data_IF_833372209814
#
_entry.id   IF_833372209814
#
_cell.length_a   1.000
_cell.length_b   1.000
_cell.length_c   1.000
_cell.angle_alpha   90.00
_cell.angle_beta   90.00
_cell.angle_gamma   90.00
#
_symmetry.space_group_name_H-M   'P 1'
#
loop_
_entity.id
_entity.type
_entity.pdbx_description
1 polymer ?
#
# COMPACT_ATOMS: atom_id res chain seq x y z
N UNK A 1 -8.46 1.03 -18.72
CA UNK A 1 -8.53 0.55 -17.53
C UNK A 1 -9.89 1.50 -17.04
N UNK A 2 -11.10 0.87 -16.17
CA UNK A 2 -12.06 1.54 -15.93
C UNK A 2 -11.74 2.32 -15.00
N UNK A 3 -12.29 3.52 -15.02
CA UNK A 3 -12.51 4.49 -13.70
C UNK A 3 -12.24 3.84 -12.15
N UNK A 4 -13.60 2.91 -12.45
CA UNK A 4 -13.48 2.09 -11.10
C UNK A 4 -12.37 1.08 -10.81
N UNK A 5 -11.85 0.65 -11.47
CA UNK A 5 -10.43 0.06 -11.41
C UNK A 5 -9.59 0.93 -10.56
N UNK A 6 -9.41 2.39 -11.28
CA UNK A 6 -8.09 2.62 -10.51
C UNK A 6 -8.61 3.12 -9.08
N UNK A 7 -10.04 3.66 -9.02
CA UNK A 7 -10.61 3.99 -7.39
C UNK A 7 -10.60 2.42 -6.76
N UNK A 8 -10.59 1.34 -7.08
CA UNK A 8 -10.71 -0.03 -6.19
C UNK A 8 -8.73 -0.03 -5.95
N UNK A 9 -8.16 0.23 -6.75
CA UNK A 9 -6.84 -0.03 -6.68
C UNK A 9 -5.99 1.08 -5.86
N UNK A 10 -6.58 2.07 -6.10
CA UNK A 10 -6.19 3.31 -4.91
C UNK A 10 -6.54 3.30 -3.40
N UNK A 11 -7.86 2.46 -3.06
CA UNK A 11 -8.56 2.35 -2.10
C UNK A 11 -7.43 1.09 -1.47
N UNK A 12 -7.42 0.25 -2.40
CA UNK A 12 -6.76 -0.64 -1.97
C UNK A 12 -5.04 -1.00 -1.19
N UNK A 13 -4.30 0.20 -2.40
CA UNK A 13 -2.83 0.75 -1.93
C UNK A 13 -3.41 1.69 -0.88
N UNK A 14 -4.40 2.33 -0.10
CA UNK A 14 -4.79 3.27 0.52
C UNK A 14 -4.97 2.39 1.78
N UNK A 15 -5.53 1.54 2.01
CA UNK A 15 -5.74 0.23 2.87
C UNK A 15 -4.16 -0.31 3.20
N UNK A 16 -3.12 -0.14 2.68
CA UNK A 16 -2.24 -1.24 2.67
C UNK A 16 -1.18 0.13 3.15
N UNK A 17 -1.11 1.35 2.70
CA UNK A 17 -0.17 2.48 3.33
C UNK A 17 -0.01 2.70 4.47
N UNK A 18 -1.55 2.76 5.06
CA UNK A 18 -2.20 3.09 6.75
C UNK A 18 -1.90 1.50 6.74
N UNK A 19 -2.21 0.40 6.73
CA UNK A 19 -1.35 -0.85 7.61
C UNK A 19 -0.29 -0.77 7.82
N UNK A 20 0.39 -0.24 6.81
CA UNK A 20 2.29 -0.24 6.71
C UNK A 20 2.14 1.25 8.06
N UNK A 21 1.77 2.13 8.08
CA UNK A 21 1.85 3.17 8.85
C UNK A 21 1.36 3.23 9.91
N UNK A 22 0.61 2.60 10.25
CA UNK A 22 -0.55 2.53 11.75
C UNK A 22 -0.61 1.03 12.39
N UNK A 23 -0.42 -0.09 11.74
CA UNK A 23 -0.66 -1.10 12.72
C UNK A 23 0.99 -2.13 12.60
N UNK A 24 1.99 -1.86 12.93
CA UNK A 24 3.08 -2.73 13.03
C UNK A 24 3.06 -3.84 12.86
N UNK A 25 1.90 -3.96 14.13
CA UNK A 25 1.53 -5.32 14.41
C UNK A 25 1.02 -6.46 13.56
N UNK A 26 0.68 -5.96 12.45
CA UNK A 26 -0.07 -6.77 11.34
C UNK A 26 0.76 -6.76 10.00
N UNK A 27 1.91 -5.96 10.26
CA UNK A 27 2.92 -6.01 9.13
C UNK A 27 3.51 -6.88 9.69
N UNK A 28 3.79 -7.28 10.87
CA UNK A 28 5.37 -8.07 11.31
C UNK A 28 4.50 -9.34 11.41
N UNK A 29 3.38 -9.76 11.45
CA UNK A 29 2.31 -10.98 11.21
C UNK A 29 2.81 -11.13 9.62
N UNK A 30 2.39 -10.38 8.77
CA UNK A 30 2.33 -10.93 7.11
C UNK A 30 3.72 -10.75 7.20
N UNK A 31 4.58 -10.04 7.50
CA UNK A 31 6.04 -9.87 7.16
C UNK A 31 6.93 -11.61 8.20
N UNK A 32 6.28 -12.31 8.76
CA UNK A 32 6.72 -13.30 9.09
C UNK A 32 5.76 -14.92 8.17
N UNK A 33 5.06 -14.89 7.75
CA UNK A 33 4.75 -15.48 7.04
C UNK A 33 6.15 -15.22 5.41
N UNK A 34 6.20 -13.70 4.95
CA UNK A 34 6.81 -13.71 4.38
C UNK A 34 8.44 -14.02 4.70
N UNK A 35 8.60 -14.02 5.59
CA UNK A 35 10.26 -14.57 6.14
C UNK A 35 10.16 -16.26 5.94
N UNK A 36 9.12 -16.79 5.71
CA UNK A 36 9.73 -18.13 5.34
C UNK A 36 9.40 -18.64 3.71
N UNK A 37 9.26 -17.32 2.90
CA UNK A 37 9.15 -17.72 1.51
C UNK A 37 10.21 -16.31 0.93
N UNK A 38 10.74 -15.52 1.09
CA UNK A 38 11.56 -14.60 0.69
C UNK A 38 12.38 -14.14 0.93
N UNK A 39 12.21 -13.28 2.27
CA UNK A 39 13.07 -12.35 2.67
C UNK A 39 14.14 -11.64 3.89
N UNK A 40 15.36 -11.60 4.15
CA UNK A 40 16.31 -11.34 5.02
C UNK A 40 15.62 -10.13 5.49
N UNK A 41 15.57 -10.16 6.92
CA UNK A 41 14.99 -9.49 7.62
C UNK A 41 15.23 -7.98 7.69
N UNK A 42 16.41 -7.31 7.67
CA UNK A 42 16.22 -6.12 8.32
C UNK A 42 16.11 -4.93 7.23
N UNK A 43 16.04 -4.98 6.36
CA UNK A 43 15.62 -4.06 5.30
C UNK A 43 14.35 -3.82 5.38
N UNK A 44 13.49 -4.74 5.26
CA UNK A 44 11.89 -4.18 5.00
C UNK A 44 11.38 -3.25 6.72
N UNK A 45 12.01 -3.79 7.54
CA UNK A 45 11.55 -3.44 9.33
C UNK A 45 11.94 -1.80 9.29
N UNK A 46 12.98 -1.63 8.42
CA UNK A 46 13.89 -0.13 8.78
C UNK A 46 13.00 0.78 7.74
N UNK A 47 12.76 -0.15 6.75
CA UNK A 47 12.16 1.01 5.57
C UNK A 47 10.44 1.04 5.48
N UNK A 48 9.64 0.31 6.78
CA UNK A 48 8.39 0.38 6.47
C UNK A 48 7.69 1.47 6.60
N UNK A 49 8.13 2.28 7.30
CA UNK A 49 7.46 3.60 6.98
C UNK A 49 8.02 4.61 5.57
N UNK A 50 8.63 4.07 4.82
CA UNK A 50 9.05 4.64 3.31
C UNK A 50 7.68 4.04 2.57
N UNK A 51 8.08 3.06 3.05
CA UNK A 51 6.28 1.78 1.95
C UNK A 51 5.15 2.32 2.28
N UNK A 52 4.87 2.52 3.61
CA UNK A 52 3.94 3.47 3.51
C UNK A 52 3.37 4.67 3.27
N UNK A 53 4.51 5.35 3.19
CA UNK A 53 4.29 6.52 2.68
C UNK A 53 4.79 6.35 1.13
N UNK A 54 5.24 5.32 0.78
CA UNK A 54 5.02 4.96 -1.00
C UNK A 54 3.66 4.63 -1.44
N UNK A 55 3.20 3.80 -0.83
CA UNK A 55 1.52 3.24 -0.64
C UNK A 55 0.78 3.82 -0.58
N UNK A 56 1.01 5.03 -0.05
CA UNK A 56 -0.35 6.43 0.48
C UNK A 56 -0.20 7.41 -0.96
N UNK A 57 0.93 7.66 -1.28
CA UNK A 57 1.51 8.01 -2.57
C UNK A 57 0.52 8.00 -3.51
N UNK A 58 0.76 6.46 -3.85
CA UNK A 58 0.34 5.70 -5.06
C UNK A 58 -1.43 5.87 -4.72
N UNK A 59 -1.37 5.62 -3.55
CA UNK A 59 -3.03 5.50 -3.54
C UNK A 59 -3.94 7.19 -3.82
N UNK A 60 -3.52 8.25 -3.66
CA UNK A 60 -3.60 9.33 -3.55
C UNK A 60 -3.54 9.48 -4.81
N UNK A 61 -2.51 9.22 -5.64
CA UNK A 61 -2.27 9.10 -7.29
C UNK A 61 -3.46 8.70 -8.46
N UNK A 62 -4.22 6.48 -7.73
CA UNK A 62 -4.79 5.92 -8.53
C UNK A 62 -6.13 7.04 -8.19
N UNK A 63 -6.30 7.29 -7.08
CA UNK A 63 -8.14 8.18 -6.65
C UNK A 63 -8.13 9.24 -7.39
N UNK A 64 -7.21 9.93 -7.33
CA UNK A 64 -6.89 11.52 -8.08
C UNK A 64 -7.67 10.87 -9.73
N UNK A 65 -6.54 10.03 -10.30
CA UNK A 65 -7.03 9.28 -11.15
C UNK A 65 -8.30 9.14 -11.83
N UNK A 66 -8.62 8.23 -11.02
CA UNK A 66 -9.84 7.61 -10.80
C UNK A 66 -11.31 8.45 -11.30
N UNK A 67 -11.18 9.78 -9.62
CA UNK A 67 -11.77 10.90 -9.78
C UNK A 67 -11.93 11.52 -10.76
N UNK A 68 -10.85 11.52 -11.50
CA UNK A 68 -10.56 12.30 -12.88
C UNK A 68 -11.72 11.84 -13.90
N UNK A 69 -11.04 10.26 -13.94
CA UNK A 69 -11.44 9.63 -15.45
C UNK A 69 -13.02 9.66 -15.17
N UNK A 70 -13.95 9.53 -13.64
CA UNK A 70 -15.16 9.81 -13.34
C UNK A 70 -16.07 10.90 -13.90
N UNK A 71 -15.31 11.95 -14.19
CA UNK A 71 -15.31 13.79 -14.00
C UNK A 71 -15.93 13.48 -15.95
N UNK A 72 -14.75 13.06 -16.80
CA UNK A 72 -14.94 13.28 -18.17
C UNK A 72 -15.83 12.10 -18.23
#
# INVERSE_FOLDING_TARGET
MSPLLKIVVGLVCGLLGLGYLYRPDLIERMNAVLREYLLNDSYIALERRKWGMFFLLLSFLFLFMGWTALRQ
#
